data_IF_011473122674
#
_entry.id   IF_011473122674
#
_cell.length_a   1.000
_cell.length_b   1.000
_cell.length_c   1.000
_cell.angle_alpha   90.00
_cell.angle_beta   90.00
_cell.angle_gamma   90.00
#
_symmetry.space_group_name_H-M   'P 1'
#
loop_
_entity.id
_entity.type
_entity.pdbx_description
1 polymer ?
#
# COMPACT_ATOMS: atom_id res chain seq x y z
N UNK A 1 -0.17 -0.74 -8.81
CA UNK A 1 -0.91 0.87 -7.36
C UNK A 1 0.51 -0.06 -5.95
N UNK A 2 1.33 0.69 -5.82
CA UNK A 2 1.90 0.15 -4.47
C UNK A 2 1.19 0.22 -3.25
N UNK A 3 1.46 -1.08 -2.66
CA UNK A 3 1.16 -0.88 -1.24
C UNK A 3 2.06 -0.72 -0.07
N UNK A 4 1.99 0.05 0.75
CA UNK A 4 2.97 -0.05 1.80
C UNK A 4 2.51 -1.07 2.94
N UNK A 5 3.57 -2.16 3.46
CA UNK A 5 3.29 -2.48 4.37
C UNK A 5 3.65 -1.93 5.84
N UNK A 6 2.49 -1.61 7.02
CA UNK A 6 2.79 -0.96 7.80
C UNK A 6 3.60 -1.30 8.81
N UNK A 7 4.53 -2.54 8.41
CA UNK A 7 5.19 -3.05 9.81
C UNK A 7 6.39 -2.80 9.04
N UNK A 8 7.10 -3.37 7.93
CA UNK A 8 8.40 -3.01 7.14
C UNK A 8 8.23 -1.79 6.15
N UNK A 9 7.26 -1.38 5.88
CA UNK A 9 7.05 0.06 5.66
C UNK A 9 7.91 -0.05 4.30
N UNK A 10 8.16 -1.61 3.38
CA UNK A 10 8.09 -1.57 2.23
C UNK A 10 7.32 -1.33 1.23
N UNK A 11 7.50 -1.02 -0.25
CA UNK A 11 6.18 -1.03 -1.04
C UNK A 11 6.36 -2.63 -1.33
N UNK A 12 5.25 -2.85 -1.64
CA UNK A 12 4.48 -4.25 -1.92
C UNK A 12 4.12 -3.83 -2.78
N UNK A 13 4.29 -4.22 -4.57
CA UNK A 13 3.39 -4.75 -5.01
C UNK A 13 2.47 -6.40 -4.96
N UNK A 14 1.08 -6.23 -4.73
CA UNK A 14 0.48 -7.54 -4.62
C UNK A 14 -0.12 -7.92 -5.80
N UNK A 15 0.32 -9.15 -6.10
CA UNK A 15 -0.28 -9.72 -7.29
C UNK A 15 -1.53 -10.82 -6.91
N UNK A 16 -2.84 -9.97 -7.23
CA UNK A 16 -4.14 -10.46 -7.16
C UNK A 16 -4.18 -12.17 -7.45
N UNK A 17 -3.65 -12.51 -8.01
CA UNK A 17 -3.45 -13.89 -8.62
C UNK A 17 -3.81 -15.38 -7.35
N UNK A 18 -2.32 -15.15 -6.64
CA UNK A 18 -1.96 -16.28 -5.97
C UNK A 18 -1.82 -16.12 -4.76
N UNK A 19 -1.54 -14.87 -3.93
CA UNK A 19 -0.83 -14.58 -2.54
C UNK A 19 -1.44 -13.67 -1.67
N UNK A 20 -2.55 -13.68 -1.89
CA UNK A 20 -3.63 -13.02 -0.88
C UNK A 20 -2.78 -11.92 -0.20
N UNK A 21 -3.55 -11.32 0.71
CA UNK A 21 -2.73 -9.80 1.37
C UNK A 21 -1.96 -10.57 1.97
N UNK A 22 -0.60 -10.41 1.83
CA UNK A 22 0.58 -10.69 2.63
C UNK A 22 1.67 -10.12 2.10
N UNK A 23 2.13 -9.22 3.15
CA UNK A 23 3.15 -8.95 2.85
C UNK A 23 4.90 -10.17 2.60
N UNK A 24 5.74 -9.89 1.59
CA UNK A 24 6.27 -10.64 1.26
C UNK A 24 7.63 -10.86 2.01
N UNK A 25 8.04 -9.73 2.95
CA UNK A 25 8.98 -9.50 3.28
C UNK A 25 8.62 -9.65 4.91
N UNK A 26 7.81 -9.69 5.90
CA UNK A 26 7.35 -10.03 6.92
C UNK A 26 6.64 -11.07 7.30
N UNK A 27 5.76 -11.04 6.24
CA UNK A 27 4.49 -12.15 6.77
C UNK A 27 3.27 -11.12 7.09
N UNK A 28 3.34 -9.75 7.72
CA UNK A 28 2.33 -8.88 8.45
C UNK A 28 1.08 -9.25 6.92
N UNK A 29 -0.37 -8.91 7.27
CA UNK A 29 -1.34 -8.67 6.16
C UNK A 29 -1.95 -7.49 6.20
N UNK A 30 -1.62 -6.40 7.05
CA UNK A 30 -2.08 -5.20 6.77
C UNK A 30 -1.34 -4.20 5.67
N UNK A 31 -1.91 -3.90 5.21
CA UNK A 31 -1.14 -3.36 4.12
C UNK A 31 -2.20 -2.17 3.62
N UNK A 32 -1.19 -1.02 3.40
CA UNK A 32 -2.09 0.54 3.18
C UNK A 32 -1.81 1.02 2.03
N UNK A 33 -3.04 1.37 1.07
CA UNK A 33 -2.18 2.03 -0.68
C UNK A 33 -1.71 3.06 -0.42
N UNK A 34 -1.06 3.30 -1.42
CA UNK A 34 -0.07 4.43 -1.65
C UNK A 34 -1.29 6.01 -1.83
N UNK A 35 -0.59 7.21 -1.18
CA UNK A 35 -1.13 8.52 -2.00
C UNK A 35 -1.13 8.49 -3.35
N UNK A 36 -2.46 8.94 -4.06
CA UNK A 36 -2.41 9.24 -5.50
C UNK A 36 -1.18 10.47 -5.89
N UNK A 37 -0.44 9.55 -6.61
CA UNK A 37 0.60 11.05 -7.33
C UNK A 37 -0.31 12.73 -7.64
N UNK A 38 -1.70 12.52 -8.10
CA UNK A 38 -2.91 13.63 -8.45
C UNK A 38 -2.50 14.38 -6.73
N UNK A 39 -2.38 16.00 -7.42
CA UNK A 39 -2.42 17.09 -6.42
C UNK A 39 -4.06 17.10 -6.36
N UNK A 40 -4.46 16.93 -5.52
CA UNK A 40 -5.33 17.56 -4.39
C UNK A 40 -5.42 18.59 -4.22
N UNK A 41 -6.71 19.55 -4.96
CA UNK A 41 -7.16 21.24 -4.88
C UNK A 41 -7.83 21.03 -3.58
N UNK A 42 -7.79 21.89 -2.48
CA UNK A 42 -8.90 21.44 -1.58
C UNK A 42 -8.98 23.13 -0.94
N UNK A 43 -9.99 23.66 -0.99
CA UNK A 43 -10.53 25.10 -0.73
C UNK A 43 -10.35 25.00 1.20
N UNK A 44 -9.49 26.35 2.01
CA UNK A 44 -9.54 26.02 3.21
C UNK A 44 -10.75 26.90 3.53
N UNK A 45 -11.12 26.62 4.22
CA UNK A 45 -12.46 27.40 5.25
C UNK A 45 -11.62 28.34 5.70
#
# INVERSE_FOLDING_TARGET
MDYKCTRCKRAVEIDYQYTGIRCPYCGNRILVKGRPTTIKTLKAE
#
